data_IF_019391151765
#
_entry.id   IF_019391151765
#
_cell.length_a   1.000
_cell.length_b   1.000
_cell.length_c   1.000
_cell.angle_alpha   90.00
_cell.angle_beta   90.00
_cell.angle_gamma   90.00
#
_symmetry.space_group_name_H-M   'P 1'
#
loop_
_entity.id
_entity.type
_entity.pdbx_description
1 polymer ?
#
# COMPACT_ATOMS: atom_id res chain seq x y z
N UNK A 1 5.78 14.11 -21.61
CA UNK A 1 6.28 13.84 -23.20
C UNK A 1 5.64 12.33 -23.35
N UNK A 2 4.43 12.66 -24.28
CA UNK A 2 3.61 11.72 -24.92
C UNK A 2 4.18 11.34 -26.13
N UNK A 3 4.28 9.51 -26.24
CA UNK A 3 4.50 9.04 -27.34
C UNK A 3 3.66 7.86 -27.23
N UNK A 4 2.67 7.98 -28.77
CA UNK A 4 2.13 7.07 -29.12
C UNK A 4 2.50 5.87 -28.85
N UNK A 5 1.29 4.48 -28.78
CA UNK A 5 1.49 3.22 -28.78
C UNK A 5 2.64 2.75 -29.95
N UNK A 6 1.59 2.89 -31.15
CA UNK A 6 2.47 2.85 -32.46
C UNK A 6 3.85 3.19 -32.70
N UNK A 7 4.22 4.65 -32.58
CA UNK A 7 5.62 4.69 -32.37
C UNK A 7 6.29 4.05 -30.98
N UNK A 8 5.94 4.17 -29.88
CA UNK A 8 6.55 3.01 -28.52
C UNK A 8 6.67 1.98 -29.04
N UNK A 9 6.20 1.03 -29.71
CA UNK A 9 6.33 -0.23 -30.34
C UNK A 9 7.22 -0.40 -31.38
N UNK A 10 7.52 0.68 -32.30
CA UNK A 10 7.91 0.63 -33.00
C UNK A 10 9.65 0.89 -32.83
N UNK A 11 10.16 1.85 -31.52
CA UNK A 11 10.83 2.47 -31.08
C UNK A 11 11.64 1.44 -30.06
N UNK A 12 10.77 0.90 -29.26
CA UNK A 12 10.81 -0.40 -28.47
C UNK A 12 10.37 -1.64 -28.55
N UNK A 13 11.17 -2.48 -29.54
CA UNK A 13 9.67 -3.82 -29.52
C UNK A 13 9.97 -4.26 -28.75
N UNK A 14 11.13 -4.64 -28.31
CA UNK A 14 11.34 -5.77 -27.16
C UNK A 14 10.60 -5.40 -25.69
N UNK A 15 10.73 -4.13 -25.43
CA UNK A 15 10.44 -3.59 -24.36
C UNK A 15 8.76 -3.28 -24.30
N UNK A 16 8.34 -2.74 -25.26
CA UNK A 16 6.78 -3.10 -25.18
C UNK A 16 5.99 -4.21 -25.03
N UNK A 17 6.82 -5.47 -25.51
CA UNK A 17 6.21 -6.90 -25.40
C UNK A 17 6.58 -7.24 -24.17
N UNK A 18 7.43 -6.97 -23.13
CA UNK A 18 7.75 -7.20 -21.89
C UNK A 18 6.56 -6.54 -20.76
N UNK A 19 6.32 -5.05 -21.34
CA UNK A 19 5.04 -4.89 -20.43
C UNK A 19 4.06 -5.25 -20.61
N UNK A 20 3.79 -5.57 -22.34
CA UNK A 20 2.60 -5.93 -22.51
C UNK A 20 2.10 -7.65 -21.87
N UNK A 21 3.00 -8.16 -22.25
CA UNK A 21 3.16 -9.47 -21.95
C UNK A 21 3.40 -10.05 -20.27
N UNK A 22 3.39 -8.71 -19.58
CA UNK A 22 4.06 -8.53 -18.14
C UNK A 22 5.07 -10.04 -17.68
N UNK A 23 6.20 -10.02 -18.91
CA UNK A 23 6.95 -11.34 -18.44
C UNK A 23 7.87 -10.85 -17.67
N UNK A 24 8.12 -9.79 -17.04
CA UNK A 24 9.52 -9.00 -16.26
C UNK A 24 9.02 -8.19 -15.56
N UNK A 25 8.08 -8.25 -14.10
CA UNK A 25 7.20 -6.85 -13.96
C UNK A 25 7.98 -7.42 -12.53
N UNK A 26 8.07 -6.28 -11.20
CA UNK A 26 7.57 -6.19 -10.11
C UNK A 26 6.26 -5.26 -9.33
N UNK A 27 5.83 -6.07 -8.78
CA UNK A 27 4.49 -5.81 -8.66
C UNK A 27 4.45 -4.64 -7.19
N UNK A 28 3.97 -3.48 -7.56
CA UNK A 28 4.35 -2.66 -5.98
C UNK A 28 3.02 -2.82 -5.44
N UNK A 29 3.20 -3.44 -4.30
CA UNK A 29 1.73 -3.70 -3.38
C UNK A 29 1.76 -2.75 -2.83
N UNK A 30 2.52 -1.67 -2.52
CA UNK A 30 2.33 -0.33 -1.28
C UNK A 30 3.07 1.17 -1.75
N UNK A 31 2.71 1.88 -1.48
CA UNK A 31 3.39 3.34 -1.67
C UNK A 31 3.73 3.82 -0.34
N UNK A 32 4.89 4.04 0.02
CA UNK A 32 5.38 4.81 1.55
C UNK A 32 5.97 6.12 1.15
N UNK A 33 5.22 7.57 1.60
CA UNK A 33 5.45 8.48 1.50
C UNK A 33 6.58 9.21 2.32
N UNK A 34 7.34 8.21 2.67
CA UNK A 34 8.17 8.42 4.14
C UNK A 34 9.01 7.74 3.84
N UNK A 35 10.40 7.99 3.92
CA UNK A 35 11.55 7.18 3.57
C UNK A 35 11.99 6.29 5.33
N UNK A 36 12.14 7.19 6.41
CA UNK A 36 12.04 6.19 7.39
C UNK A 36 11.44 5.27 7.94
N UNK A 37 10.18 5.60 7.97
CA UNK A 37 8.82 4.23 7.74
C UNK A 37 9.01 3.33 6.41
N UNK A 38 9.27 3.92 5.41
CA UNK A 38 9.46 2.99 4.63
C UNK A 38 10.89 1.56 4.57
N UNK A 39 11.87 2.28 4.88
CA UNK A 39 12.87 0.99 5.96
C UNK A 39 12.44 0.17 6.90
N UNK A 40 11.71 1.07 8.24
CA UNK A 40 11.40 -0.02 9.36
C UNK A 40 10.24 -0.44 8.78
N UNK A 41 9.53 -0.51 8.19
CA UNK A 41 8.45 -1.78 7.68
C UNK A 41 9.30 -2.78 6.97
N UNK A 42 10.22 -2.00 5.90
CA UNK A 42 11.22 -3.43 5.25
C UNK A 42 11.94 -4.02 6.35
N UNK A 43 12.57 -3.82 7.31
CA UNK A 43 13.19 -4.37 8.22
C UNK A 43 12.37 -5.60 9.45
N UNK A 44 11.32 -5.14 9.08
CA UNK A 44 9.61 -5.48 10.27
C UNK A 44 9.96 -7.06 9.92
N UNK A 45 10.19 -7.78 11.16
CA UNK A 45 9.67 -9.22 11.07
C UNK A 45 8.51 -9.72 10.69
N UNK A 46 8.78 -10.37 9.71
CA UNK A 46 7.09 -10.86 8.99
C UNK A 46 6.46 -11.94 10.32
N UNK A 47 5.87 -11.75 11.38
CA UNK A 47 5.58 -12.34 11.88
C UNK A 47 3.82 -11.70 12.75
N UNK A 48 3.53 -12.89 14.02
CA UNK A 48 2.23 -12.16 14.45
C UNK A 48 2.41 -10.97 15.36
N UNK A 49 2.52 -9.97 14.85
CA UNK A 49 2.86 -8.84 15.75
C UNK A 49 1.79 -7.65 15.86
N UNK A 50 1.51 -6.86 16.97
CA UNK A 50 0.59 -6.21 16.68
C UNK A 50 -0.05 -5.59 15.81
N UNK A 51 -1.05 -4.91 15.04
CA UNK A 51 -1.24 -4.20 13.71
C UNK A 51 -0.44 -3.04 14.25
N UNK A 52 0.01 -2.04 13.37
CA UNK A 52 0.11 -1.17 13.07
C UNK A 52 -0.91 -0.20 12.51
N UNK A 53 -1.14 1.50 12.52
CA UNK A 53 -1.90 2.47 12.26
C UNK A 53 -1.93 1.85 10.43
N UNK A 54 -1.08 1.19 9.50
CA UNK A 54 -1.06 1.47 8.56
C UNK A 54 -1.85 -0.09 8.13
N UNK A 55 -1.88 -1.19 9.28
CA UNK A 55 -2.52 -2.12 9.08
C UNK A 55 -4.02 -2.21 9.72
N UNK A 56 -4.68 -1.51 10.13
CA UNK A 56 -5.61 -0.64 10.42
C UNK A 56 -6.17 -0.24 8.76
N UNK A 57 -5.44 0.66 8.51
CA UNK A 57 -5.88 1.31 7.30
C UNK A 57 -5.79 0.34 5.78
N UNK A 58 -5.47 -0.61 5.60
CA UNK A 58 -5.75 -1.61 5.37
C UNK A 58 -6.86 -2.64 5.28
N UNK A 59 -7.49 -2.67 6.18
CA UNK A 59 -9.02 -3.16 6.54
C UNK A 59 -9.75 -2.73 6.38
N UNK A 60 -9.80 -1.12 5.89
CA UNK A 60 -10.73 -0.20 5.48
C UNK A 60 -11.21 -0.62 3.97
N UNK A 61 -12.55 -0.41 3.98
CA UNK A 61 -13.52 -0.37 2.81
C UNK A 61 -13.21 0.61 1.65
N UNK A 62 -13.15 1.72 2.38
CA UNK A 62 -13.04 2.71 1.22
C UNK A 62 -11.97 4.29 1.85
N UNK A 63 -12.07 5.30 1.46
CA UNK A 63 -11.12 6.09 1.67
C UNK A 63 -12.22 7.10 2.97
N UNK A 64 -13.43 6.83 3.39
CA UNK A 64 -13.97 7.11 4.34
C UNK A 64 -13.83 6.75 5.38
N UNK A 65 -13.89 5.69 5.78
CA UNK A 65 -13.50 4.48 6.41
C UNK A 65 -11.82 4.59 7.30
N UNK A 66 -11.19 5.17 5.87
CA UNK A 66 -9.74 5.28 6.22
C UNK A 66 -9.60 6.63 6.84
N UNK A 67 -10.21 7.79 6.84
CA UNK A 67 -10.35 8.72 7.34
C UNK A 67 -10.85 8.57 9.37
N UNK A 68 -11.79 8.29 9.02
CA UNK A 68 -12.42 7.26 10.91
C UNK A 68 -10.96 7.13 11.37
N UNK A 69 -10.68 6.14 10.26
CA UNK A 69 -9.67 5.27 11.43
C UNK A 69 -8.26 5.97 11.92
N UNK A 70 -8.05 7.31 11.06
CA UNK A 70 -7.01 8.18 11.14
C UNK A 70 -7.45 8.86 12.21
N UNK A 71 -8.18 9.31 12.19
CA UNK A 71 -8.94 10.45 13.60
C UNK A 71 -9.12 9.87 14.90
N UNK A 72 -9.18 8.20 14.69
CA UNK A 72 -9.57 7.55 15.85
C UNK A 72 -8.04 7.29 16.46
N UNK A 73 -6.83 7.08 15.78
CA UNK A 73 -5.48 7.18 16.25
C UNK A 73 -4.89 8.11 16.82
N UNK A 74 -5.04 8.99 15.73
CA UNK A 74 -4.58 10.36 16.58
C UNK A 74 -5.26 10.70 17.51
N UNK A 75 -6.48 11.04 17.85
CA UNK A 75 -7.47 10.90 19.29
C UNK A 75 -6.79 10.17 20.26
N UNK A 76 -6.02 9.09 19.94
CA UNK A 76 -5.37 7.75 20.96
C UNK A 76 -4.84 8.15 21.41
N UNK A 77 -3.60 8.97 20.65
CA UNK A 77 -2.33 8.99 20.66
C UNK A 77 -1.64 8.38 19.87
N UNK A 78 -1.86 6.82 19.38
CA UNK A 78 -1.32 6.03 18.53
C UNK A 78 -0.64 6.67 17.38
N UNK A 79 -0.78 7.61 16.76
CA UNK A 79 -0.15 8.32 15.73
C UNK A 79 -0.01 10.07 15.90
N UNK A 80 1.06 10.69 15.97
CA UNK A 80 0.87 12.52 15.52
C UNK A 80 0.08 12.93 15.20
N UNK A 81 0.13 14.41 15.25
CA UNK A 81 -0.72 15.14 14.39
C UNK A 81 0.01 15.36 12.95
N UNK A 82 1.28 15.30 12.94
CA UNK A 82 1.87 15.32 12.06
C UNK A 82 1.60 14.27 10.51
N UNK A 83 1.70 13.08 11.40
CA UNK A 83 1.56 11.57 10.53
C UNK A 83 0.29 11.73 10.18
N UNK A 84 -0.57 11.62 10.98
CA UNK A 84 -2.48 11.53 10.65
C UNK A 84 -2.51 12.41 9.29
N UNK A 85 -1.80 13.63 9.49
CA UNK A 85 -2.15 14.66 8.17
C UNK A 85 -1.44 14.23 7.00
N UNK A 86 -0.56 13.90 7.04
CA UNK A 86 0.44 12.75 5.75
C UNK A 86 -0.31 11.42 5.47
N UNK A 87 -0.92 10.72 6.44
CA UNK A 87 -1.83 10.04 6.25
C UNK A 87 -3.35 10.13 5.35
N UNK A 88 -3.54 11.24 5.43
CA UNK A 88 -5.29 11.71 5.20
C UNK A 88 -4.83 12.13 4.01
N UNK A 89 -3.62 13.03 3.23
CA UNK A 89 -3.17 13.37 2.32
C UNK A 89 -3.23 12.61 1.53
N UNK A 90 -2.48 11.18 1.66
CA UNK A 90 -2.01 9.78 0.83
C UNK A 90 -3.60 9.33 0.45
N UNK A 91 -4.31 9.32 1.95
CA UNK A 91 -5.94 8.90 1.21
C UNK A 91 -6.10 10.20 0.09
N UNK A 92 -6.49 11.06 0.41
CA UNK A 92 -6.97 11.92 -0.69
C UNK A 92 -6.51 11.67 -1.85
N UNK A 93 -5.27 11.62 -2.08
CA UNK A 93 -4.40 11.99 -3.76
C UNK A 93 -4.29 10.49 -4.14
N UNK A 94 -4.21 9.31 -3.28
CA UNK A 94 -4.09 8.00 -4.10
C UNK A 94 -5.15 6.84 -3.46
N UNK A 95 -5.91 7.23 -2.86
CA UNK A 95 -6.91 6.37 -1.97
C UNK A 95 -6.12 5.26 -1.16
N UNK A 96 -7.14 4.84 0.07
CA UNK A 96 -6.65 3.73 0.79
C UNK A 96 -5.86 2.71 0.52
N UNK A 97 -6.20 2.19 -0.95
CA UNK A 97 -5.44 1.29 -1.58
C UNK A 97 -3.76 1.58 -1.89
N UNK A 98 -3.36 2.79 -1.66
CA UNK A 98 -1.94 3.01 -2.04
C UNK A 98 -1.45 2.82 -0.55
N UNK A 99 -2.16 2.41 0.46
CA UNK A 99 -1.08 0.81 2.15
C UNK A 99 -1.07 0.09 1.27
N UNK A 100 -1.60 -0.83 0.25
CA UNK A 100 -1.78 -1.74 -0.26
C UNK A 100 -3.20 -2.66 -0.49
N UNK A 101 -2.75 -3.92 -1.11
CA UNK A 101 -3.88 -4.40 -0.82
C UNK A 101 -4.81 -4.56 0.43
N UNK A 102 -5.95 -4.87 0.15
CA UNK A 102 -7.00 -5.44 1.52
C UNK A 102 -6.44 -6.35 2.22
N UNK A 103 -6.65 -6.38 3.69
CA UNK A 103 -6.84 -7.79 4.51
C UNK A 103 -8.04 -7.89 4.64
N UNK A 104 -8.76 -8.94 4.18
CA UNK A 104 -9.86 -9.47 4.59
C UNK A 104 -9.99 -10.10 6.11
N UNK A 105 -11.18 -10.25 6.24
CA UNK A 105 -11.32 -11.27 7.41
C UNK A 105 -10.40 -12.49 7.43
N UNK A 106 -10.44 -13.06 8.72
CA UNK A 106 -9.41 -14.30 8.82
C UNK A 106 -7.83 -13.96 8.05
N UNK A 107 -7.24 -12.67 7.71
CA UNK A 107 -6.00 -12.97 7.12
C UNK A 107 -4.70 -12.95 8.05
N UNK A 108 -5.15 -12.82 9.75
CA UNK A 108 -4.25 -13.50 10.46
C UNK A 108 -3.93 -14.99 10.71
N UNK A 109 -5.49 -15.37 10.91
CA UNK A 109 -5.71 -16.56 11.01
C UNK A 109 -4.56 -17.62 9.65
N UNK A 110 -5.16 -17.23 8.61
CA UNK A 110 -4.49 -17.87 7.15
C UNK A 110 -3.42 -17.73 6.71
N UNK A 111 -2.62 -16.17 7.57
CA UNK A 111 -1.00 -16.29 7.35
C UNK A 111 -0.47 -16.75 8.00
N UNK A 112 -0.47 -17.13 9.39
CA UNK A 112 0.24 -17.47 10.82
C UNK A 112 -0.33 -19.10 11.17
N UNK A 113 -1.51 -19.33 10.93
CA UNK A 113 -2.17 -20.44 11.80
C UNK A 113 -2.35 -21.45 10.57
N UNK A 114 -1.93 -21.26 9.83
CA UNK A 114 -2.55 -22.29 7.96
C UNK A 114 -3.13 -23.66 8.29
N UNK A 115 -4.09 -23.52 7.63
CA UNK A 115 -4.34 -24.95 7.28
C UNK A 115 -3.68 -26.16 7.78
N UNK A 116 -3.83 -27.31 8.19
CA UNK A 116 -2.67 -27.78 8.98
C UNK A 116 -2.56 -29.56 7.93
#
# INVERSE_FOLDING_TARGET
MEIDEKTFKKLFPNLYREIVLKKMYLSIDAVRTDIEEGEREAERRKGPGMPTPIDYLRRCEDDEEAFEVIDYLERRGEIDHEEAERLRKQVRERGVRSFGSKKEWGYYSTKYLGDG
#
